data_IF_673981475569
#
_entry.id   IF_673981475569
#
_cell.length_a   1.000
_cell.length_b   1.000
_cell.length_c   1.000
_cell.angle_alpha   90.00
_cell.angle_beta   90.00
_cell.angle_gamma   90.00
#
_symmetry.space_group_name_H-M   'P 1'
#
loop_
_entity.id
_entity.type
_entity.pdbx_description
1 polymer ?
#
# COMPACT_ATOMS: atom_id res chain seq x y z
N UNK A 1 -9.49 13.55 26.36
CA UNK A 1 -8.79 12.90 25.53
C UNK A 1 -8.26 12.90 23.99
N UNK A 2 -7.00 13.23 23.95
CA UNK A 2 -6.17 14.06 22.90
C UNK A 2 -5.39 12.80 22.55
N UNK A 3 -4.94 11.85 23.47
CA UNK A 3 -3.82 10.86 23.06
C UNK A 3 -4.87 10.00 22.22
N UNK A 4 -6.01 9.51 22.20
CA UNK A 4 -6.44 8.55 21.58
C UNK A 4 -7.07 8.97 20.41
N UNK A 5 -7.50 10.32 19.79
CA UNK A 5 -7.55 10.83 18.66
C UNK A 5 -6.50 10.74 17.41
N UNK A 6 -5.04 10.90 18.19
CA UNK A 6 -3.85 10.73 17.47
C UNK A 6 -3.62 9.81 17.03
N UNK A 7 -3.95 8.85 17.78
CA UNK A 7 -3.55 7.28 17.90
C UNK A 7 -4.71 7.06 16.47
N UNK A 8 -6.04 7.02 16.67
CA UNK A 8 -6.88 6.79 15.91
C UNK A 8 -6.64 7.30 14.27
N UNK A 9 -6.13 8.25 14.22
CA UNK A 9 -5.61 9.32 12.99
C UNK A 9 -4.11 8.08 12.11
N UNK A 10 -3.29 8.20 13.22
CA UNK A 10 -2.22 7.30 13.13
C UNK A 10 -2.72 6.05 12.17
N UNK A 11 -3.37 5.05 13.11
CA UNK A 11 -3.76 3.80 12.56
C UNK A 11 -4.67 4.14 11.12
N UNK A 12 -5.64 5.25 10.56
CA UNK A 12 -6.38 5.18 9.48
C UNK A 12 -4.96 5.89 8.35
N UNK A 13 -4.50 6.74 9.09
CA UNK A 13 -2.60 6.48 7.96
C UNK A 13 -2.37 5.41 7.21
N UNK A 14 -2.31 4.74 8.86
CA UNK A 14 -1.34 3.20 8.26
C UNK A 14 -2.22 2.51 7.15
N UNK A 15 -3.79 2.02 7.33
CA UNK A 15 -4.62 1.70 6.78
C UNK A 15 -4.25 2.14 5.38
N UNK A 16 -4.82 3.36 5.01
CA UNK A 16 -4.68 4.10 3.64
C UNK A 16 -3.69 3.87 3.17
N UNK A 17 -2.71 4.42 3.37
CA UNK A 17 -0.79 4.04 2.77
C UNK A 17 -0.83 2.46 2.16
N UNK A 18 -1.31 1.47 3.26
CA UNK A 18 -1.12 -0.06 3.39
C UNK A 18 -2.15 -0.31 2.27
N UNK A 19 -3.28 0.51 1.12
CA UNK A 19 -3.88 -0.01 0.07
C UNK A 19 -2.99 0.11 -1.01
N UNK A 20 -2.61 1.23 -1.20
CA UNK A 20 -1.65 1.72 -2.46
C UNK A 20 -0.43 1.30 -2.64
N UNK A 21 0.07 0.21 -1.15
CA UNK A 21 1.44 -0.50 -0.85
C UNK A 21 2.55 0.73 -0.48
N UNK A 22 2.03 1.89 -0.26
CA UNK A 22 3.04 2.36 0.46
C UNK A 22 3.23 2.14 2.21
N UNK A 23 3.70 3.25 3.10
CA UNK A 23 3.69 2.70 4.06
C UNK A 23 3.12 4.30 4.48
N UNK A 24 3.20 4.28 5.77
CA UNK A 24 2.73 5.81 7.01
C UNK A 24 3.92 5.81 8.05
N UNK A 25 4.95 6.94 7.96
CA UNK A 25 6.23 7.28 8.89
C UNK A 25 5.19 8.04 9.89
N UNK A 26 5.47 8.01 11.35
CA UNK A 26 4.97 8.72 12.33
C UNK A 26 6.25 8.60 13.32
N UNK A 27 6.67 10.04 12.82
CA UNK A 27 8.22 10.13 13.99
C UNK A 27 7.07 10.66 15.11
N UNK A 28 7.78 10.13 16.53
CA UNK A 28 6.99 10.92 17.54
C UNK A 28 7.95 11.68 18.06
N UNK A 29 9.47 12.18 17.65
CA UNK A 29 10.33 12.70 18.41
C UNK A 29 11.41 13.19 16.92
N UNK A 30 12.15 14.37 17.10
CA UNK A 30 13.02 14.80 16.06
C UNK A 30 14.16 13.92 15.73
N UNK A 31 14.55 13.25 16.39
CA UNK A 31 15.64 12.31 16.88
C UNK A 31 14.90 10.86 16.14
N UNK A 32 13.77 10.48 15.63
CA UNK A 32 12.85 9.64 14.58
C UNK A 32 12.82 9.89 13.19
N UNK A 33 13.20 11.17 13.13
CA UNK A 33 12.95 11.71 11.95
C UNK A 33 14.44 11.09 11.02
N UNK A 34 15.85 10.78 11.32
CA UNK A 34 16.54 10.49 10.79
C UNK A 34 16.46 9.12 10.36
N UNK A 35 16.32 7.78 11.23
CA UNK A 35 15.38 6.71 11.25
C UNK A 35 14.18 6.73 10.09
N UNK A 36 13.11 7.49 10.24
CA UNK A 36 12.06 7.36 9.54
C UNK A 36 12.77 7.71 7.47
N UNK A 37 13.93 8.48 7.41
CA UNK A 37 14.36 9.00 6.33
C UNK A 37 15.00 7.96 5.70
N UNK A 38 15.91 7.23 6.71
CA UNK A 38 16.73 6.13 6.12
C UNK A 38 15.51 5.02 5.62
N UNK A 39 14.97 4.71 6.69
CA UNK A 39 13.81 3.68 5.96
C UNK A 39 13.53 4.01 4.68
N UNK A 40 12.87 5.06 4.45
CA UNK A 40 12.33 5.45 2.88
C UNK A 40 13.20 5.73 1.92
N UNK A 41 15.21 5.78 2.21
CA UNK A 41 15.48 5.78 1.27
C UNK A 41 15.91 4.19 1.14
N UNK A 42 15.89 3.04 2.53
CA UNK A 42 16.35 1.70 2.09
C UNK A 42 15.24 1.79 1.13
N UNK A 43 13.94 1.79 1.06
CA UNK A 43 12.34 1.52 0.60
C UNK A 43 12.68 1.75 -0.63
N UNK A 44 13.23 2.77 -1.29
CA UNK A 44 13.25 3.59 -2.99
C UNK A 44 14.05 2.68 -3.41
N UNK A 45 15.31 2.27 -3.30
CA UNK A 45 16.19 1.51 -3.79
C UNK A 45 15.63 0.46 -3.98
N UNK A 46 14.16 -0.32 -3.85
CA UNK A 46 13.99 -1.81 -3.40
C UNK A 46 12.47 -1.65 -4.19
N UNK A 47 12.16 -0.53 -5.03
CA UNK A 47 11.01 -0.57 -5.50
C UNK A 47 10.82 -1.18 -7.29
N UNK A 48 10.14 -2.13 -7.11
CA UNK A 48 9.69 -2.47 -8.23
C UNK A 48 8.42 -2.64 -9.39
N UNK A 49 8.32 -2.64 -10.74
CA UNK A 49 7.11 -2.04 -11.33
C UNK A 49 6.51 -3.39 -12.03
N UNK A 50 5.84 -3.92 -11.73
CA UNK A 50 4.80 -4.97 -11.87
C UNK A 50 3.72 -4.74 -12.56
N UNK A 51 3.08 -4.77 -13.74
CA UNK A 51 1.64 -4.87 -14.58
C UNK A 51 1.03 -5.58 -14.87
N UNK A 52 -0.29 -6.04 -14.69
CA UNK A 52 -1.13 -6.89 -14.67
C UNK A 52 -2.28 -6.24 -15.33
N UNK A 53 -3.01 -7.03 -16.22
CA UNK A 53 -4.14 -7.16 -17.15
C UNK A 53 -5.31 -7.60 -16.32
N UNK A 54 -6.60 -6.99 -15.83
CA UNK A 54 -7.25 -8.07 -15.40
C UNK A 54 -8.22 -9.08 -16.18
N UNK A 55 -8.55 -9.61 -16.40
CA UNK A 55 -9.41 -10.58 -17.17
C UNK A 55 -10.73 -10.09 -17.48
N UNK A 56 -11.25 -10.51 -18.54
CA UNK A 56 -12.23 -9.39 -19.73
C UNK A 56 -13.61 -10.23 -18.80
N UNK A 57 -13.55 -10.24 -17.90
CA UNK A 57 -14.66 -10.86 -17.43
C UNK A 57 -15.25 -9.85 -15.58
N UNK A 58 -13.57 -8.84 -15.60
CA UNK A 58 -13.20 -8.20 -14.44
C UNK A 58 -13.63 -6.72 -14.54
N UNK A 59 -14.52 -6.52 -15.55
CA UNK A 59 -14.68 -5.48 -15.94
C UNK A 59 -16.10 -4.98 -15.50
N UNK A 60 -16.40 -5.01 -14.52
CA UNK A 60 -17.63 -5.41 -14.03
C UNK A 60 -18.18 -4.07 -12.49
N UNK A 61 -17.01 -3.36 -13.26
CA UNK A 61 -17.18 -1.95 -12.05
C UNK A 61 -16.98 -2.11 -10.40
N UNK A 62 -16.63 -3.39 -10.07
CA UNK A 62 -16.20 -3.43 -8.84
C UNK A 62 -15.05 -3.71 -8.69
N UNK A 63 -14.58 -3.65 -7.32
CA UNK A 63 -13.32 -3.57 -6.61
C UNK A 63 -12.81 -5.03 -6.52
N UNK A 64 -11.80 -5.22 -7.06
CA UNK A 64 -11.00 -6.16 -7.59
C UNK A 64 -9.63 -6.44 -6.08
N UNK A 65 -9.41 -7.75 -5.62
CA UNK A 65 -8.43 -7.23 -4.52
C UNK A 65 -7.00 -8.03 -5.33
N UNK A 66 -5.73 -7.96 -4.82
CA UNK A 66 -4.48 -8.69 -5.55
C UNK A 66 -4.01 -8.50 -4.37
N UNK A 67 -3.51 -10.19 -4.54
CA UNK A 67 -2.19 -10.30 -3.79
C UNK A 67 -1.07 -10.86 -4.32
N UNK A 68 0.23 -10.24 -4.06
CA UNK A 68 1.32 -10.24 -4.47
C UNK A 68 2.40 -11.18 -3.73
N UNK A 69 3.54 -12.22 -4.09
CA UNK A 69 3.79 -12.89 -3.15
C UNK A 69 4.78 -13.25 -4.05
N UNK A 70 6.15 -13.53 -3.48
CA UNK A 70 7.39 -13.85 -3.93
C UNK A 70 7.56 -15.08 -3.98
N UNK A 71 7.86 -16.48 -4.91
CA UNK A 71 7.73 -17.51 -4.99
C UNK A 71 8.76 -18.13 -4.20
N UNK A 72 10.25 -17.33 -4.37
CA UNK A 72 10.82 -17.74 -3.84
C UNK A 72 11.50 -17.30 -2.27
N UNK A 73 10.48 -16.52 -1.95
CA UNK A 73 10.55 -16.36 -0.63
C UNK A 73 9.25 -16.01 -0.25
N UNK A 74 9.14 -17.05 0.75
CA UNK A 74 7.45 -17.10 1.37
C UNK A 74 7.36 -16.06 2.20
N UNK A 75 8.66 -16.16 3.30
CA UNK A 75 7.87 -14.87 4.15
C UNK A 75 8.93 -13.74 4.03
N UNK A 76 8.86 -13.15 2.38
CA UNK A 76 9.24 -11.78 2.50
C UNK A 76 7.93 -10.77 2.65
N UNK A 77 8.45 -9.92 3.62
CA UNK A 77 7.48 -8.70 3.31
C UNK A 77 7.00 -8.24 1.91
N UNK A 78 6.05 -8.49 1.04
CA UNK A 78 5.47 -7.26 0.18
C UNK A 78 4.63 -6.14 0.43
N UNK A 79 4.98 -5.18 0.18
CA UNK A 79 4.12 -4.38 -0.13
C UNK A 79 3.88 -3.81 -1.81
N UNK A 80 2.25 -4.18 -1.44
CA UNK A 80 1.55 -3.67 -3.05
C UNK A 80 0.68 -3.10 -3.01
N UNK A 81 0.02 -2.61 -3.90
CA UNK A 81 -1.53 -2.03 -3.70
C UNK A 81 -2.47 -3.16 -4.19
N UNK A 82 -3.07 -3.10 -2.46
CA UNK A 82 -4.59 -4.24 -2.33
C UNK A 82 -5.64 -4.56 -3.28
N UNK A 83 -5.58 -3.62 -4.08
CA UNK A 83 -6.99 -3.91 -5.29
C UNK A 83 -7.02 -2.55 -6.14
N UNK A 84 -7.86 -3.10 -7.20
CA UNK A 84 -8.39 -1.87 -8.21
C UNK A 84 -9.48 -1.78 -8.43
N UNK A 85 -9.95 -0.96 -9.36
CA UNK A 85 -11.89 -0.61 -9.76
C UNK A 85 -11.34 -0.67 -11.18
N UNK A 86 -11.83 -1.65 -12.00
CA UNK A 86 -12.13 -1.43 -13.36
C UNK A 86 -13.28 -0.71 -13.80
N UNK A 87 -13.56 0.17 -14.51
CA UNK A 87 -14.50 1.10 -15.02
C UNK A 87 -14.99 -0.04 -15.83
N UNK A 88 -16.79 -0.19 -15.91
CA UNK A 88 -17.31 -0.69 -16.87
C UNK A 88 -17.30 -0.59 -18.46
N UNK A 89 -17.18 -1.02 -19.08
CA UNK A 89 -16.99 -1.27 -20.58
C UNK A 89 -18.37 -0.60 -21.09
N UNK A 90 -18.17 0.82 -21.09
CA UNK A 90 -19.38 1.87 -22.24
C UNK A 90 -19.69 0.61 -23.21
N UNK A 91 -21.18 0.07 -23.60
CA UNK A 91 -20.83 -0.18 -24.52
C UNK A 91 -21.91 0.72 -25.22
N UNK A 92 -20.85 0.82 -26.53
CA UNK A 92 -21.43 2.00 -28.12
C UNK A 92 -22.32 0.83 -28.35
#
# INVERSE_FOLDING_TARGET
NANVRALAAERRMEEFASQTGGAAYIPRSVEDLDNAFAQIAADMAQQYILSYYPAADKWDGHHHVIAVSVKTRPNARVRARKGFVVKTRDRV
#
